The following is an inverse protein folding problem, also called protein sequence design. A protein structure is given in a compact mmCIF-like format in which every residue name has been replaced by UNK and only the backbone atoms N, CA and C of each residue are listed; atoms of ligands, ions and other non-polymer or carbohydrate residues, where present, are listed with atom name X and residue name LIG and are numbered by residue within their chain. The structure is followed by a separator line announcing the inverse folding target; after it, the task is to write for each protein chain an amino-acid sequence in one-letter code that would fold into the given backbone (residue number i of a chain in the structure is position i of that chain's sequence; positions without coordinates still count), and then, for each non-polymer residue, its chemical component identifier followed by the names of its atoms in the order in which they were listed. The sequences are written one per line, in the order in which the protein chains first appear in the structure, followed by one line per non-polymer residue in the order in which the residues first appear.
data_IF_895117504074
#
_entry.id   IF_895117504074
#
_cell.length_a   1.000
_cell.length_b   1.000
_cell.length_c   1.000
_cell.angle_alpha   90.00
_cell.angle_beta   90.00
_cell.angle_gamma   90.00
#
_symmetry.space_group_name_H-M   'P 1'
#
loop_
_entity.id
_entity.type
_entity.pdbx_description
1 polymer ?
#
# COMPACT_ATOMS: atom_id res chain seq x y z
N UNK A 1 -7.50 -9.74 -37.67
CA UNK A 1 -8.81 -10.61 -37.04
C UNK A 1 -9.00 -9.52 -36.18
N UNK A 2 -10.28 -9.13 -36.56
CA UNK A 2 -11.02 -8.04 -35.11
C UNK A 2 -11.61 -8.75 -34.37
N UNK A 3 -11.25 -8.74 -32.98
CA UNK A 3 -11.60 -9.34 -32.22
C UNK A 3 -11.97 -8.10 -31.04
N UNK A 4 -13.52 -7.96 -31.01
CA UNK A 4 -14.44 -7.22 -30.95
C UNK A 4 -15.06 -7.16 -30.00
N UNK A 5 -14.90 -5.84 -28.93
CA UNK A 5 -15.91 -4.96 -27.89
C UNK A 5 -16.77 -6.18 -27.24
N UNK A 6 -16.30 -7.04 -26.59
CA UNK A 6 -17.15 -7.59 -25.75
C UNK A 6 -16.78 -7.72 -24.47
N UNK A 7 -15.74 -6.93 -23.68
CA UNK A 7 -15.21 -6.98 -22.86
C UNK A 7 -15.26 -5.60 -21.38
N UNK A 8 -16.05 -4.72 -22.52
CA UNK A 8 -16.68 -2.95 -21.62
C UNK A 8 -18.10 -3.19 -21.43
N UNK A 9 -18.48 -4.34 -20.93
CA UNK A 9 -20.32 -4.21 -20.45
C UNK A 9 -20.44 -3.33 -19.37
N UNK A 10 -19.41 -2.72 -18.58
CA UNK A 10 -19.73 -1.23 -17.85
C UNK A 10 -19.48 0.05 -18.29
N UNK A 11 -18.52 0.14 -19.48
CA UNK A 11 -18.20 1.29 -20.07
C UNK A 11 -18.70 1.55 -21.32
N UNK A 12 -20.56 1.91 -21.68
CA UNK A 12 -21.07 2.60 -22.99
C UNK A 12 -20.72 3.72 -22.66
N UNK A 13 -19.83 4.46 -23.54
CA UNK A 13 -19.84 5.93 -23.76
C UNK A 13 -19.09 6.96 -24.14
N UNK A 14 -18.73 8.76 -24.06
CA UNK A 14 -17.86 9.07 -24.18
C UNK A 14 -16.64 9.14 -23.28
N UNK A 15 -17.14 7.87 -21.60
CA UNK A 15 -15.96 8.08 -20.52
C UNK A 15 -15.18 6.81 -20.86
N UNK A 16 -15.49 6.08 -21.60
CA UNK A 16 -14.82 4.71 -21.91
C UNK A 16 -13.49 5.71 -22.83
N UNK A 17 -14.00 6.77 -23.82
CA UNK A 17 -12.79 7.32 -24.81
C UNK A 17 -12.08 7.92 -23.92
N UNK A 18 -12.48 8.71 -22.92
CA UNK A 18 -11.52 9.63 -21.83
C UNK A 18 -10.72 8.97 -21.38
N UNK A 19 -11.28 7.39 -20.59
CA UNK A 19 -10.21 6.94 -19.97
C UNK A 19 -9.22 6.24 -21.37
N UNK A 20 -9.45 5.50 -22.32
CA UNK A 20 -8.73 5.81 -23.28
C UNK A 20 -7.71 6.44 -23.54
N UNK A 21 -8.46 7.52 -23.48
CA UNK A 21 -7.16 8.60 -24.20
C UNK A 21 -6.36 9.17 -22.48
N UNK A 22 -6.89 9.12 -21.26
CA UNK A 22 -5.77 9.70 -20.53
C UNK A 22 -5.43 8.51 -19.94
N UNK A 23 -5.30 7.18 -20.08
CA UNK A 23 -4.23 6.36 -20.15
C UNK A 23 -3.50 5.61 -21.00
N UNK A 24 -2.95 6.63 -21.74
CA UNK A 24 -1.79 7.11 -22.99
C UNK A 24 -0.77 7.78 -22.24
N UNK A 25 -1.22 8.65 -20.88
CA UNK A 25 -0.28 9.53 -20.66
C UNK A 25 0.49 8.93 -19.44
N UNK A 26 1.42 9.23 -18.95
CA UNK A 26 2.59 8.87 -17.74
C UNK A 26 2.14 9.87 -16.43
N UNK A 27 1.99 8.86 -16.00
CA UNK A 27 1.89 9.26 -13.98
C UNK A 27 3.33 10.47 -14.13
N UNK A 28 2.81 11.31 -13.20
CA UNK A 28 4.36 12.65 -13.22
C UNK A 28 4.48 12.21 -12.08
N UNK A 29 6.01 11.71 -11.56
CA UNK A 29 6.18 11.45 -9.86
C UNK A 29 6.81 12.17 -9.13
N UNK A 30 6.49 12.80 -8.25
CA UNK A 30 7.12 13.54 -7.74
C UNK A 30 7.68 13.24 -6.54
N UNK A 31 9.01 13.42 -6.17
CA UNK A 31 9.68 13.67 -4.61
C UNK A 31 8.97 14.15 -3.41
N UNK A 32 8.70 14.13 -2.18
CA UNK A 32 9.51 14.13 -0.65
C UNK A 32 9.61 16.04 -0.98
N UNK A 33 10.77 16.48 -1.72
CA UNK A 33 11.76 18.13 -1.72
C UNK A 33 10.54 18.46 -2.57
N UNK A 34 10.25 17.60 -4.07
CA UNK A 34 8.82 19.11 -4.46
C UNK A 34 7.69 19.00 -4.24
N UNK A 35 6.87 18.34 -3.03
CA UNK A 35 5.77 18.29 -2.22
C UNK A 35 5.84 19.08 -0.97
N UNK A 36 7.36 19.42 -0.36
CA UNK A 36 7.72 20.00 0.42
C UNK A 36 7.46 21.81 0.36
N UNK A 37 8.61 21.68 -1.52
CA UNK A 37 8.81 23.06 -1.28
C UNK A 37 7.20 23.84 -2.46
N UNK A 38 7.01 23.40 -3.32
CA UNK A 38 5.23 23.48 -3.09
C UNK A 38 4.37 23.67 -2.57
N UNK A 39 3.77 22.74 -1.43
CA UNK A 39 3.63 22.78 -0.15
C UNK A 39 3.60 24.56 0.48
N UNK A 40 5.31 25.19 0.57
CA UNK A 40 5.00 26.49 0.97
C UNK A 40 4.84 27.49 0.06
N UNK A 41 5.48 27.46 -1.03
CA UNK A 41 5.36 28.67 -2.06
C UNK A 41 4.21 28.47 -3.01
N UNK A 42 3.53 27.08 -3.25
CA UNK A 42 2.63 27.20 -4.42
C UNK A 42 1.33 27.66 -4.33
N UNK A 43 0.20 28.02 -5.01
CA UNK A 43 -0.93 27.93 -5.21
C UNK A 43 -1.73 27.37 -5.36
N UNK A 44 -3.06 27.82 -4.74
CA UNK A 44 -4.08 26.66 -4.70
C UNK A 44 -4.55 26.04 -6.75
N UNK A 45 -4.61 27.45 -7.08
CA UNK A 45 -4.66 27.62 -8.98
C UNK A 45 -3.97 26.18 -9.26
N UNK A 46 -2.54 26.58 -8.91
CA UNK A 46 -1.54 25.64 -9.90
C UNK A 46 -1.57 24.34 -9.62
N UNK A 47 -1.83 23.91 -8.05
CA UNK A 47 -2.09 22.82 -7.34
C UNK A 47 -3.36 22.39 -8.10
N UNK A 48 -4.60 22.43 -8.05
CA UNK A 48 -5.77 22.65 -8.84
C UNK A 48 -5.24 22.09 -10.41
N UNK A 49 -4.77 22.96 -11.11
CA UNK A 49 -3.85 22.70 -12.37
C UNK A 49 -3.78 21.38 -12.67
N UNK A 50 -2.71 21.25 -11.74
CA UNK A 50 -1.77 20.24 -11.83
C UNK A 50 -2.87 18.77 -11.58
N UNK A 51 -3.39 19.07 -10.24
CA UNK A 51 -4.29 17.76 -9.98
C UNK A 51 -5.63 16.86 -10.44
N UNK A 52 -6.28 18.21 -11.54
CA UNK A 52 -7.28 17.79 -12.22
C UNK A 52 -6.62 16.57 -13.25
N UNK A 53 -5.67 17.16 -14.02
CA UNK A 53 -4.95 16.24 -14.89
C UNK A 53 -4.55 15.09 -14.61
N UNK A 54 -3.72 14.74 -13.43
CA UNK A 54 -2.73 14.28 -12.56
C UNK A 54 -3.53 12.68 -12.27
N UNK A 55 -4.51 13.27 -11.74
CA UNK A 55 -5.46 12.68 -10.77
C UNK A 55 -6.23 11.49 -11.99
N UNK A 56 -6.82 12.23 -12.99
CA UNK A 56 -7.59 11.46 -14.28
C UNK A 56 -6.07 10.77 -15.27
N UNK A 57 -5.10 10.93 -14.80
CA UNK A 57 -4.04 9.94 -15.78
C UNK A 57 -3.57 9.14 -14.93
N UNK A 58 -3.57 9.04 -13.40
CA UNK A 58 -3.37 8.30 -12.41
C UNK A 58 -4.85 7.09 -12.37
N UNK A 59 -5.86 7.26 -12.31
CA UNK A 59 -7.03 6.84 -12.22
C UNK A 59 -7.10 5.84 -13.96
N UNK A 60 -7.04 6.54 -14.92
CA UNK A 60 -7.57 5.84 -16.21
C UNK A 60 -6.31 4.83 -16.35
N UNK A 61 -5.15 4.73 -16.26
CA UNK A 61 -3.70 4.18 -16.27
C UNK A 61 -4.07 2.79 -15.37
N UNK A 62 -4.83 2.71 -13.85
CA UNK A 62 -5.18 1.27 -13.26
C UNK A 62 -6.20 1.07 -13.55
N UNK A 63 -7.30 1.51 -14.03
CA UNK A 63 -8.30 1.27 -14.54
C UNK A 63 -8.05 0.44 -16.00
N UNK A 64 -7.06 0.69 -16.73
CA UNK A 64 -7.04 0.15 -17.84
C UNK A 64 -6.17 -1.66 -17.37
N UNK A 65 -5.54 -1.37 -16.63
CA UNK A 65 -4.88 -2.66 -15.88
C UNK A 65 -6.15 -3.36 -15.32
N UNK A 66 -6.59 -2.93 -14.34
CA UNK A 66 -8.14 -3.48 -13.54
C UNK A 66 -8.83 -4.47 -15.04
N UNK A 67 -9.39 -3.71 -15.96
CA UNK A 67 -9.57 -4.53 -16.68
C UNK A 67 -9.17 -5.50 -17.16
N UNK A 68 -7.90 -5.65 -17.25
CA UNK A 68 -6.90 -7.22 -17.92
C UNK A 68 -6.87 -7.95 -16.74
N UNK A 69 -7.73 -7.77 -15.87
CA UNK A 69 -7.48 -8.87 -14.87
C UNK A 69 -8.68 -10.21 -15.27
N UNK A 70 -8.30 -11.77 -14.24
CA UNK A 70 -9.26 -12.65 -15.07
C UNK A 70 -10.73 -12.10 -14.98
N UNK A 71 -11.40 -12.46 -16.16
CA UNK A 71 -12.97 -12.52 -16.28
C UNK A 71 -13.73 -13.08 -14.95
N UNK A 72 -13.56 -13.99 -14.47
CA UNK A 72 -13.77 -14.64 -13.17
C UNK A 72 -13.77 -13.46 -12.02
N UNK A 73 -12.49 -13.35 -11.74
CA UNK A 73 -12.53 -12.27 -10.81
C UNK A 73 -13.46 -10.94 -11.23
N UNK A 74 -13.28 -10.48 -12.77
CA UNK A 74 -14.31 -9.39 -12.80
C UNK A 74 -15.62 -9.60 -12.32
N UNK A 75 -15.93 -10.31 -12.47
CA UNK A 75 -17.36 -10.86 -12.24
C UNK A 75 -18.00 -10.96 -10.78
N UNK A 76 -16.94 -10.89 -9.97
CA UNK A 76 -17.04 -11.20 -8.13
C UNK A 76 -17.78 -9.85 -8.01
N UNK A 77 -18.50 -10.00 -7.09
CA UNK A 77 -19.48 -8.26 -6.47
C UNK A 77 -18.83 -7.74 -6.13
N UNK A 78 -17.73 -7.77 -5.17
CA UNK A 78 -16.52 -6.79 -4.66
C UNK A 78 -15.53 -6.47 -5.71
N UNK A 79 -15.44 -7.39 -6.51
CA UNK A 79 -14.47 -6.47 -7.95
C UNK A 79 -15.25 -5.70 -8.00
N UNK A 80 -16.65 -5.99 -8.93
CA UNK A 80 -17.14 -5.06 -9.63
C UNK A 80 -17.73 -3.32 -8.85
N UNK A 81 -17.87 -3.52 -7.36
CA UNK A 81 -18.32 -2.21 -6.76
C UNK A 81 -16.73 -1.65 -6.77
N UNK A 82 -15.32 -2.02 -6.70
CA UNK A 82 -14.72 -1.78 -6.71
C UNK A 82 -14.46 -0.66 -7.98
N UNK A 83 -14.30 -1.74 -9.36
CA UNK A 83 -14.69 -0.64 -10.50
C UNK A 83 -15.58 0.35 -10.50
N UNK A 84 -16.57 0.21 -9.83
CA UNK A 84 -17.71 0.99 -10.46
C UNK A 84 -17.32 2.50 -9.65
N UNK A 85 -16.62 2.23 -8.28
CA UNK A 85 -16.13 3.59 -7.57
C UNK A 85 -15.04 4.52 -8.31
N UNK A 86 -14.48 3.90 -8.74
CA UNK A 86 -13.44 3.87 -9.96
C UNK A 86 -13.90 4.79 -11.03
N UNK A 87 -14.52 4.58 -11.67
CA UNK A 87 -15.29 5.13 -12.63
C UNK A 87 -16.06 6.34 -12.22
N UNK A 88 -17.02 6.48 -11.13
CA UNK A 88 -17.74 7.52 -10.60
C UNK A 88 -16.66 8.44 -10.01
N UNK A 89 -15.61 8.09 -9.68
CA UNK A 89 -14.48 9.10 -9.64
C UNK A 89 -13.86 9.63 -10.26
N UNK A 90 -13.74 9.22 -11.65
CA UNK A 90 -13.24 9.30 -12.67
C UNK A 90 -14.13 10.48 -13.48
N UNK A 91 -15.92 10.22 -13.35
CA UNK A 91 -16.52 11.24 -14.38
C UNK A 91 -16.66 11.90 -13.36
N UNK A 92 -16.52 11.98 -12.23
CA UNK A 92 -16.45 13.37 -10.97
C UNK A 92 -14.78 14.27 -11.30
N UNK A 93 -14.31 13.89 -11.79
CA UNK A 93 -13.64 14.53 -12.07
C UNK A 93 -13.26 15.08 -13.55
N UNK A 94 -13.97 14.04 -14.29
CA UNK A 94 -13.82 14.95 -15.74
C UNK A 94 -14.67 16.13 -15.90
N UNK A 95 -15.76 16.57 -15.06
CA UNK A 95 -16.69 17.65 -14.56
C UNK A 95 -15.44 19.01 -14.78
N UNK A 96 -14.67 18.79 -14.44
CA UNK A 96 -13.33 19.69 -13.88
C UNK A 96 -12.08 20.05 -15.26
N UNK A 97 -12.55 18.96 -16.11
CA UNK A 97 -11.40 18.98 -16.87
C UNK A 97 -11.05 20.34 -17.73
N UNK A 98 -11.60 20.85 -18.63
CA UNK A 98 -11.80 22.33 -19.31
C UNK A 98 -12.15 23.43 -18.10
N UNK A 99 -12.25 23.81 -17.07
CA UNK A 99 -12.51 24.01 -16.14
C UNK A 99 -11.34 24.95 -15.62
N UNK A 100 -11.82 26.38 -15.75
CA UNK A 100 -10.84 27.81 -15.26
C UNK A 100 -10.14 27.20 -13.77
N UNK A 101 -9.18 27.78 -13.28
CA UNK A 101 -8.61 27.73 -11.61
C UNK A 101 -9.53 29.00 -11.24
N UNK A 102 -10.36 29.11 -11.50
CA UNK A 102 -11.29 30.00 -10.31
C UNK A 102 -11.79 29.62 -9.25
N UNK A 103 -11.71 30.78 -7.96
CA UNK A 103 -11.90 30.24 -6.49
C UNK A 103 -13.24 29.33 -6.48
N UNK A 104 -14.47 29.36 -7.28
CA UNK A 104 -15.81 28.49 -7.23
C UNK A 104 -15.46 27.14 -7.48
N UNK A 105 -14.57 27.12 -8.51
CA UNK A 105 -14.10 25.63 -9.13
C UNK A 105 -13.00 25.12 -8.39
N UNK A 106 -12.02 25.57 -7.53
CA UNK A 106 -10.90 25.17 -6.61
C UNK A 106 -12.10 24.46 -5.15
N UNK A 107 -13.39 25.39 -5.05
CA UNK A 107 -13.88 24.97 -4.17
C UNK A 107 -14.49 23.56 -4.47
N UNK A 108 -15.13 23.84 -5.07
CA UNK A 108 -16.16 22.57 -5.67
C UNK A 108 -15.07 21.33 -5.95
N UNK A 109 -14.07 21.60 -6.45
CA UNK A 109 -12.88 20.75 -6.73
C UNK A 109 -12.33 20.23 -5.14
N UNK A 110 -12.52 21.16 -4.38
CA UNK A 110 -11.76 20.35 -3.15
C UNK A 110 -13.22 19.79 -2.16
N UNK A 111 -14.52 19.94 -2.32
CA UNK A 111 -15.66 19.04 -2.22
C UNK A 111 -15.99 17.73 -2.56
N UNK A 112 -15.73 17.91 -3.96
CA UNK A 112 -15.05 16.49 -4.88
C UNK A 112 -13.98 16.02 -4.07
N UNK A 113 -13.27 15.96 -4.35
CA UNK A 113 -11.70 14.78 -3.71
C UNK A 113 -12.26 14.80 -2.12
N UNK A 114 -13.14 15.21 -1.69
CA UNK A 114 -13.33 15.13 -0.52
C UNK A 114 -14.51 13.93 -0.59
N UNK A 115 -15.02 14.01 -1.35
CA UNK A 115 -16.28 12.75 -1.73
C UNK A 115 -14.94 11.41 -1.92
N UNK A 116 -14.57 11.43 -3.01
CA UNK A 116 -13.70 10.80 -3.98
C UNK A 116 -12.76 9.50 -2.59
N UNK A 117 -12.06 11.06 -1.74
CA UNK A 117 -11.48 9.86 -0.45
C UNK A 117 -12.24 9.26 0.51
N UNK A 118 -13.82 9.51 0.45
CA UNK A 118 -14.72 8.97 1.27
C UNK A 118 -14.90 7.77 0.95
N UNK A 119 -15.41 7.77 -0.37
CA UNK A 119 -15.64 6.75 -1.42
C UNK A 119 -14.65 5.47 -1.64
N UNK A 120 -13.32 5.48 -1.69
CA UNK A 120 -12.12 4.93 -1.83
C UNK A 120 -11.52 4.63 -0.19
N UNK A 121 -12.76 4.79 0.59
CA UNK A 121 -11.91 4.50 2.01
C UNK A 121 -11.74 2.79 2.02
N UNK A 122 -12.65 2.17 2.00
CA UNK A 122 -12.86 0.48 1.72
C UNK A 122 -12.13 -0.21 0.78
N UNK A 123 -11.66 0.59 -0.18
CA UNK A 123 -11.12 -0.21 -1.42
C UNK A 123 -10.33 -1.46 -1.08
N UNK A 124 -9.64 -1.31 0.12
CA UNK A 124 -8.53 -3.03 0.37
C UNK A 124 -8.97 -3.59 0.87
N UNK A 125 -10.18 -3.23 1.85
CA UNK A 125 -11.04 -4.81 2.30
C UNK A 125 -12.25 -5.39 1.53
N UNK A 126 -13.51 -4.32 0.21
CA UNK A 126 -13.43 -4.39 -0.29
C UNK A 126 -13.00 -4.92 -1.84
N UNK A 127 -11.89 -5.37 -1.87
CA UNK A 127 -10.92 -5.65 -3.31
C UNK A 127 -9.80 -7.10 -2.39
N UNK A 128 -10.06 -7.52 -1.59
CA UNK A 128 -9.27 -8.83 -0.46
C UNK A 128 -11.00 -9.38 -0.57
N UNK A 129 -11.89 -9.18 -0.32
CA UNK A 129 -13.45 -9.61 -0.13
C UNK A 129 -13.64 -10.21 -1.86
N UNK A 130 -13.10 -9.36 -2.63
CA UNK A 130 -13.23 -9.85 -4.58
C UNK A 130 -12.28 -11.00 -4.37
N UNK A 131 -11.05 -11.38 -3.76
CA UNK A 131 -10.36 -12.77 -4.17
C UNK A 131 -10.88 -13.37 -3.32
N UNK A 132 -11.41 -13.38 -1.98
CA UNK A 132 -12.10 -14.62 -1.15
C UNK A 132 -12.93 -15.41 -1.95
N UNK A 133 -13.88 -14.33 -2.24
CA UNK A 133 -14.97 -14.79 -3.36
C UNK A 133 -14.50 -15.53 -4.98
N UNK A 134 -13.37 -15.44 -5.06
CA UNK A 134 -12.65 -15.89 -5.86
C UNK A 134 -12.58 -17.00 -5.81
N UNK A 135 -11.63 -17.34 -4.42
CA UNK A 135 -11.50 -18.61 -3.90
C UNK A 135 -12.39 -19.29 -3.52
N UNK A 136 -13.67 -19.18 -3.11
CA UNK A 136 -14.69 -20.15 -2.81
C UNK A 136 -14.90 -20.59 -4.20
N UNK A 137 -14.79 -20.15 -5.19
CA UNK A 137 -15.43 -20.65 -6.93
C UNK A 137 -14.63 -21.79 -6.94
N UNK A 138 -13.17 -22.29 -6.73
CA UNK A 138 -12.37 -22.98 -6.61
C UNK A 138 -11.30 -22.98 -8.03
N UNK A 139 -10.63 -21.56 -8.19
CA UNK A 139 -9.99 -20.90 -9.47
C UNK A 139 -8.66 -21.25 -8.72
N UNK A 140 -8.46 -21.74 -10.57
CA UNK A 140 -6.80 -22.59 -10.36
C UNK A 140 -5.82 -21.46 -10.02
N UNK A 141 -4.49 -21.91 -9.48
CA UNK A 141 -3.20 -20.88 -9.19
C UNK A 141 -2.58 -20.49 -9.96
N UNK A 142 -2.86 -20.99 -11.81
CA UNK A 142 -2.41 -20.29 -12.95
C UNK A 142 -2.55 -18.95 -12.86
N UNK A 143 -3.77 -18.17 -12.18
CA UNK A 143 -3.39 -16.52 -12.25
C UNK A 143 -2.90 -15.58 -11.14
N UNK A 144 -2.56 -16.56 -10.29
CA UNK A 144 -1.90 -15.67 -8.56
C UNK A 144 -1.35 -14.86 -8.90
N UNK A 145 -0.27 -15.31 -10.33
CA UNK A 145 1.62 -14.20 -10.50
C UNK A 145 0.39 -12.63 -11.56
N UNK A 146 -0.10 -12.71 -11.85
CA UNK A 146 -0.81 -11.60 -12.91
C UNK A 146 -1.38 -10.97 -11.69
N UNK A 147 -2.69 -11.68 -11.01
CA UNK A 147 -3.02 -10.95 -9.65
C UNK A 147 -2.63 -10.11 -8.53
N UNK A 148 -1.25 -10.93 -8.25
CA UNK A 148 0.07 -10.48 -7.40
C UNK A 148 0.31 -8.68 -8.27
N UNK A 149 0.66 -9.11 -9.58
CA UNK A 149 1.67 -7.78 -9.67
C UNK A 149 0.28 -7.13 -9.91
N UNK A 150 -0.79 -7.02 -10.24
CA UNK A 150 -1.66 -6.02 -10.48
C UNK A 150 -2.20 -5.27 -8.80
N UNK A 151 -1.89 -6.38 -7.81
CA UNK A 151 -2.84 -5.84 -6.98
C UNK A 151 -1.45 -4.74 -6.05
N UNK A 152 -0.14 -5.33 -6.62
CA UNK A 152 0.83 -4.54 -6.09
C UNK A 152 0.99 -3.08 -6.63
N UNK A 153 0.56 -3.10 -8.12
CA UNK A 153 0.38 -1.89 -8.66
C UNK A 153 -0.78 -0.72 -8.14
N UNK A 154 -2.06 -1.53 -8.37
CA UNK A 154 -3.11 -0.63 -7.66
C UNK A 154 -3.22 0.19 -6.38
N UNK A 155 -2.42 -1.08 -5.71
CA UNK A 155 -2.33 -0.52 -3.71
C UNK A 155 -1.42 1.18 -4.38
N UNK A 156 -0.16 0.58 -4.74
CA UNK A 156 0.49 1.69 -4.86
C UNK A 156 0.22 3.00 -5.98
N UNK A 157 -0.79 2.99 -6.50
CA UNK A 157 -1.30 3.80 -7.29
C UNK A 157 -2.26 4.43 -6.33
N UNK A 158 -3.32 3.75 -5.47
CA UNK A 158 -4.08 4.31 -4.55
C UNK A 158 -3.81 5.12 -3.71
N UNK A 159 -1.95 4.66 -2.99
CA UNK A 159 -1.70 5.39 -1.89
C UNK A 159 -0.67 6.93 -2.27
N UNK A 160 -0.45 6.83 -4.24
CA UNK A 160 -0.57 7.96 -4.66
C UNK A 160 -1.37 8.81 -4.87
N UNK A 161 -2.45 8.60 -5.49
CA UNK A 161 -3.79 9.32 -5.20
C UNK A 161 -4.21 9.87 -4.24
N UNK A 162 -4.26 9.44 -2.79
CA UNK A 162 -4.63 9.55 -1.51
C UNK A 162 -3.54 10.63 -1.11
N UNK A 163 -2.30 10.41 -1.84
CA UNK A 163 -1.05 11.79 -1.21
C UNK A 163 -1.68 13.05 -1.81
N UNK A 164 -1.68 12.56 -2.98
CA UNK A 164 -1.83 14.26 -4.14
C UNK A 164 -3.07 14.91 -3.38
N UNK A 165 -4.29 14.29 -3.31
CA UNK A 165 -5.81 14.62 -2.69
C UNK A 165 -5.41 15.08 -1.09
N UNK A 166 -4.74 14.14 -0.06
CA UNK A 166 -4.50 14.61 1.15
C UNK A 166 -3.06 16.40 1.28
N UNK A 167 -2.32 16.02 -0.21
CA UNK A 167 -1.73 17.32 0.14
C UNK A 167 -2.40 18.51 -0.08
N UNK A 168 -3.52 18.34 -1.27
CA UNK A 168 -4.12 19.40 -2.00
C UNK A 168 -4.89 19.85 -0.78
N UNK A 169 -5.62 19.58 -0.16
CA UNK A 169 -6.91 19.83 0.80
C UNK A 169 -6.49 20.25 1.74
N UNK A 170 -5.29 19.54 2.81
CA UNK A 170 -4.26 20.06 3.93
C UNK A 170 -3.86 21.43 3.45
N UNK A 171 -3.09 21.45 2.01
CA UNK A 171 -1.94 22.83 2.16
C UNK A 171 -3.27 24.12 2.06
N UNK A 172 -4.19 23.85 0.73
CA UNK A 172 -5.04 24.60 -0.03
C UNK A 172 -6.63 24.34 0.48
N UNK A 173 -7.12 23.50 0.94
CA UNK A 173 -8.42 23.44 1.64
C UNK A 173 -8.38 23.59 2.73
N UNK A 174 -9.62 23.05 3.05
CA UNK A 174 -10.48 23.17 4.47
C UNK A 174 -9.91 21.83 5.60
N UNK A 175 -9.38 20.87 5.67
CA UNK A 175 -8.56 19.89 5.98
C UNK A 175 -7.03 20.64 7.07
N UNK A 176 -7.73 20.61 8.47
CA UNK A 176 -6.63 20.75 9.33
C UNK A 176 -5.33 19.97 9.13
N UNK A 177 -4.34 20.64 9.36
CA UNK A 177 -2.95 19.58 9.42
C UNK A 177 -2.67 19.04 10.77
N UNK A 178 -1.95 17.90 10.77
CA UNK A 178 -1.96 17.45 12.14
C UNK A 178 -1.16 18.08 12.91
N UNK A 179 -0.19 18.59 12.62
CA UNK A 179 0.52 19.65 13.63
C UNK A 179 1.08 21.09 12.57
N UNK A 180 0.81 21.86 13.26
CA UNK A 180 1.21 23.42 12.26
C UNK A 180 2.97 23.67 11.87
N UNK A 181 3.47 22.33 12.38
CA UNK A 181 5.16 22.67 11.28
C UNK A 181 4.44 21.80 10.11
N UNK A 182 3.30 20.95 9.76
CA UNK A 182 3.72 20.02 8.67
C UNK A 182 3.63 21.23 7.35
N UNK A 183 3.73 20.68 6.32
CA UNK A 183 3.36 21.30 5.38
C UNK A 183 2.43 20.14 4.07
N UNK A 184 1.30 20.27 4.68
CA UNK A 184 0.44 19.30 4.20
C UNK A 184 0.43 17.98 5.34
N UNK A 185 0.55 16.84 4.52
CA UNK A 185 0.96 15.22 5.38
C UNK A 185 2.23 15.35 5.76
N UNK A 186 3.13 15.62 5.09
CA UNK A 186 4.65 16.52 5.59
C UNK A 186 5.02 16.79 6.45
N UNK A 187 5.75 15.69 7.45
CA UNK A 187 6.34 16.47 8.44
C UNK A 187 8.09 16.56 8.03
N UNK A 188 8.64 17.71 7.95
CA UNK A 188 9.97 18.26 7.50
C UNK A 188 10.83 17.73 8.43
N UNK A 189 10.37 17.24 9.66
CA UNK A 189 11.54 16.79 10.94
C UNK A 189 10.75 15.83 11.80
N UNK A 190 10.29 14.88 10.79
CA UNK A 190 9.48 13.28 11.56
C UNK A 190 10.40 12.98 12.57
N UNK A 191 10.03 13.16 13.58
CA UNK A 191 10.39 12.19 14.97
C UNK A 191 10.59 10.58 14.90
N UNK A 192 11.44 10.00 14.30
CA UNK A 192 11.21 8.13 13.76
C UNK A 192 11.10 7.70 15.52
N UNK A 193 11.25 8.08 16.56
CA UNK A 193 11.55 7.41 17.52
C UNK A 193 9.67 7.86 18.26
N UNK A 194 9.21 8.56 18.03
CA UNK A 194 7.58 9.14 18.59
C UNK A 194 6.59 8.13 17.76
N UNK A 195 7.18 8.71 16.50
CA UNK A 195 6.01 7.67 15.53
C UNK A 195 6.22 6.27 15.88
N UNK A 196 7.18 5.37 16.23
CA UNK A 196 7.96 3.87 16.33
C UNK A 196 6.86 3.76 17.96
N UNK A 197 6.98 4.67 18.99
CA UNK A 197 6.38 4.35 20.00
C UNK A 197 4.88 4.22 20.22
N UNK A 198 3.99 5.17 18.85
CA UNK A 198 2.89 5.43 18.89
C UNK A 198 2.39 3.72 18.41
N UNK A 199 3.09 4.30 17.16
CA UNK A 199 2.80 2.56 16.77
C UNK A 199 3.08 1.34 17.78
N UNK A 200 3.96 0.78 18.10
CA UNK A 200 4.29 0.23 19.40
C UNK A 200 3.08 -0.12 20.32
N UNK A 201 2.98 0.82 21.23
CA UNK A 201 1.78 1.52 21.91
C UNK A 201 0.32 0.95 21.55
N UNK A 202 -0.49 0.78 20.36
CA UNK A 202 -1.83 0.88 19.44
C UNK A 202 -1.26 -0.79 19.07
N UNK A 203 -0.54 -1.19 19.04
CA UNK A 203 0.16 -2.83 18.28
C UNK A 203 -0.41 -3.66 19.81
N UNK A 204 0.35 -2.64 20.69
CA UNK A 204 -0.07 -3.46 22.07
C UNK A 204 -1.14 -3.61 22.55
N UNK A 205 -1.95 -2.53 22.61
CA UNK A 205 -2.95 -2.34 23.37
C UNK A 205 -4.38 -3.34 22.74
N UNK A 206 -4.06 -3.48 21.22
CA UNK A 206 -4.52 -4.71 20.52
C UNK A 206 -3.82 -6.04 20.98
N UNK A 207 -2.99 -6.37 21.05
CA UNK A 207 -2.25 -7.45 21.65
C UNK A 207 -2.42 -8.07 22.82
N UNK A 208 -2.78 -7.20 23.79
CA UNK A 208 -3.32 -6.92 25.12
C UNK A 208 -5.22 -7.08 25.71
N UNK A 209 -5.18 -6.43 24.61
CA UNK A 209 -7.04 -6.93 24.20
C UNK A 209 -6.96 -8.23 23.58
N UNK A 210 -6.73 -9.47 22.83
CA UNK A 210 -6.77 -10.03 22.33
C UNK A 210 -6.01 -11.52 23.29
N UNK A 211 -5.26 -11.60 23.53
CA UNK A 211 -3.89 -12.55 24.63
C UNK A 211 -4.23 -12.42 25.73
N UNK A 212 -4.19 -11.13 26.37
CA UNK A 212 -4.30 -10.40 28.18
C UNK A 212 -2.73 -9.96 27.95
N UNK A 213 -2.20 -10.15 27.05
CA UNK A 213 -0.73 -10.34 27.25
C UNK A 213 -0.08 -9.81 26.43
N UNK A 214 1.53 -8.96 26.20
CA UNK A 214 1.81 -8.35 25.01
C UNK A 214 3.62 -8.19 25.41
N UNK A 215 4.62 -8.52 24.65
CA UNK A 215 5.92 -8.21 24.62
C UNK A 215 6.26 -7.03 24.77
N UNK A 216 7.42 -5.95 25.52
CA UNK A 216 8.06 -5.53 25.88
C UNK A 216 9.07 -5.31 24.51
N UNK A 217 9.10 -3.75 24.24
CA UNK A 217 10.22 -3.34 23.43
C UNK A 217 11.34 -2.45 23.67
N UNK A 218 12.64 -2.82 23.17
CA UNK A 218 14.05 -2.16 23.49
C UNK A 218 14.52 -1.90 22.22
N UNK A 219 13.91 -0.68 22.39
CA UNK A 219 14.92 0.34 21.04
C UNK A 219 16.13 1.04 21.36
N UNK A 220 17.02 0.72 20.19
CA UNK A 220 18.44 1.15 19.53
C UNK A 220 18.20 2.35 18.83
N UNK A 221 18.52 3.24 18.66
CA UNK A 221 18.80 4.56 17.94
C UNK A 221 20.17 4.88 17.63
N UNK A 222 20.62 4.66 16.09
CA UNK A 222 21.91 5.41 16.11
C UNK A 222 21.91 6.35 14.58
N UNK A 223 22.34 7.62 14.98
CA UNK A 223 22.02 9.05 14.23
C UNK A 223 23.73 9.01 14.11
N UNK A 224 23.83 8.30 12.64
CA UNK A 224 25.82 8.08 11.90
C UNK A 224 25.95 9.73 11.07
N UNK A 225 24.60 11.04 10.97
CA UNK A 225 25.03 11.85 10.41
C UNK A 225 25.12 13.15 12.01
N UNK A 226 24.32 13.15 12.89
CA UNK A 226 24.11 14.06 13.82
C UNK A 226 23.99 12.94 14.77
N UNK A 227 25.88 12.93 15.77
CA UNK A 227 26.02 12.28 16.90
C UNK A 227 25.20 12.50 17.82
N UNK A 228 24.54 11.83 18.26
CA UNK A 228 23.77 12.35 19.69
C UNK A 228 22.19 12.92 19.82
N UNK A 229 22.10 13.01 18.66
CA UNK A 229 20.55 13.92 18.22
C UNK A 229 20.04 12.80 18.24
N UNK A 230 18.48 13.14 17.86
CA UNK A 230 17.27 12.63 17.90
C UNK A 230 17.18 11.47 16.74
N UNK A 231 16.81 10.91 15.94
CA UNK A 231 16.79 10.25 14.67
C UNK A 231 15.23 10.97 13.65
N UNK A 232 15.42 11.70 13.05
CA UNK A 232 14.61 12.34 12.77
C UNK A 232 14.99 12.46 11.11
N UNK A 233 13.88 12.16 10.08
CA UNK A 233 13.52 12.53 8.75
C UNK A 233 12.69 13.61 7.89
N UNK A 234 12.58 13.66 6.59
CA UNK A 234 11.55 14.45 6.06
C UNK A 234 10.73 13.45 5.72
N UNK A 235 9.76 12.76 5.93
CA UNK A 235 8.48 12.00 6.09
C UNK A 235 6.93 12.26 6.59
N UNK A 236 5.97 11.15 5.66
CA UNK A 236 4.55 11.55 5.62
C UNK A 236 4.96 10.09 7.23
N UNK A 237 4.34 11.16 8.35
CA UNK A 237 4.53 10.05 9.74
C UNK A 237 3.60 9.42 9.52
N UNK A 238 2.18 9.23 8.84
CA UNK A 238 1.41 8.11 9.14
C UNK A 238 1.60 6.80 7.88
N UNK A 239 2.49 7.42 6.88
CA UNK A 239 3.17 5.98 6.40
C UNK A 239 4.05 5.25 7.18
N UNK A 240 4.71 5.99 7.78
CA UNK A 240 5.72 5.08 8.61
C UNK A 240 4.81 4.36 9.74
N UNK A 241 4.08 5.14 10.29
CA UNK A 241 2.99 4.58 11.17
C UNK A 241 2.79 3.27 10.91
N UNK A 242 1.62 3.32 9.96
CA UNK A 242 1.62 1.99 9.17
C UNK A 242 2.60 0.93 8.78
N UNK A 243 3.74 1.18 8.97
CA UNK A 243 4.50 -0.07 8.28
C UNK A 243 4.82 -0.01 10.02
N UNK A 244 5.11 0.37 10.96
CA UNK A 244 5.28 0.02 12.41
C UNK A 244 4.41 -0.62 12.72
N UNK A 245 3.24 -0.45 12.93
CA UNK A 245 2.01 -0.91 13.44
C UNK A 245 2.13 -2.11 12.96
N UNK A 246 1.76 -2.85 11.57
CA UNK A 246 1.22 -3.84 11.22
C UNK A 246 2.75 -4.60 11.45
N UNK A 247 3.80 -3.90 11.46
CA UNK A 247 5.46 -5.06 11.73
C UNK A 247 5.22 -5.64 13.51
N UNK A 248 4.93 -4.53 14.17
CA UNK A 248 5.05 -4.73 15.25
C UNK A 248 3.84 -5.51 16.10
N UNK A 249 2.77 -5.24 15.36
CA UNK A 249 1.55 -5.77 15.24
C UNK A 249 2.14 -7.82 15.14
N UNK A 250 2.74 -8.08 14.19
CA UNK A 250 2.66 -9.34 13.63
C UNK A 250 4.03 -9.91 14.46
N UNK A 251 5.00 -8.80 15.04
CA UNK A 251 5.87 -9.56 15.91
C UNK A 251 5.22 -10.02 17.45
N UNK A 252 4.60 -9.33 17.64
CA UNK A 252 3.43 -9.30 18.88
C UNK A 252 3.00 -10.70 18.92
N UNK A 253 2.18 -11.13 18.08
CA UNK A 253 1.43 -12.07 17.71
C UNK A 253 2.19 -13.39 17.61
N UNK A 254 3.39 -13.47 16.70
CA UNK A 254 4.42 -14.60 16.70
C UNK A 254 4.90 -14.53 18.02
N UNK A 255 5.18 -13.87 18.92
CA UNK A 255 6.40 -13.74 19.87
C UNK A 255 5.18 -14.78 20.87
N UNK A 256 3.92 -14.12 20.83
CA UNK A 256 2.91 -14.93 21.97
C UNK A 256 2.30 -16.01 21.92
N UNK A 257 1.94 -16.24 20.60
CA UNK A 257 1.72 -17.48 20.59
C UNK A 257 2.66 -18.67 19.95
N UNK A 258 4.38 -18.18 19.91
CA UNK A 258 5.21 -19.36 19.91
C UNK A 258 5.40 -19.31 21.50
N UNK A 259 5.46 -18.17 21.92
CA UNK A 259 5.73 -18.62 24.11
C UNK A 259 5.04 -18.32 24.62
N UNK A 260 3.81 -18.48 24.33
CA UNK A 260 2.58 -19.33 25.21
C UNK A 260 2.17 -18.10 26.28
N UNK A 261 1.01 -17.75 26.30
CA UNK A 261 0.69 -16.25 27.36
C UNK A 261 0.94 -16.51 29.06
N UNK A 262 1.20 -16.91 29.68
CA UNK A 262 1.88 -17.35 30.90
C UNK A 262 2.86 -17.09 30.85
N UNK A 263 3.95 -17.16 30.21
CA UNK A 263 5.30 -17.29 30.28
C UNK A 263 6.22 -15.48 30.10
N UNK A 264 7.23 -15.43 30.38
CA UNK A 264 8.42 -14.08 30.09
C UNK A 264 8.08 -13.73 28.93
N UNK A 265 7.56 -13.14 28.32
CA UNK A 265 7.88 -12.60 26.69
C UNK A 265 9.16 -12.25 26.79
N UNK A 266 10.28 -12.58 25.87
CA UNK A 266 10.94 -12.04 24.88
C UNK A 266 10.59 -10.79 24.27
N UNK A 267 11.45 -9.70 24.75
CA UNK A 267 11.16 -8.29 24.21
C UNK A 267 11.63 -8.30 22.58
N UNK A 268 10.85 -7.36 22.08
CA UNK A 268 10.98 -7.50 20.60
C UNK A 268 11.67 -5.79 20.24
N UNK A 269 12.73 -6.55 19.81
CA UNK A 269 14.31 -5.38 19.27
C UNK A 269 14.21 -4.89 18.03
N UNK A 270 14.25 -3.62 18.53
CA UNK A 270 14.14 -2.09 17.56
C UNK A 270 15.68 -1.80 17.16
N UNK A 271 15.94 -1.88 16.17
CA UNK A 271 17.03 -0.87 16.07
C UNK A 271 16.53 0.12 14.68
N UNK A 272 17.08 1.49 14.72
CA UNK A 272 16.95 2.46 13.99
C UNK A 272 18.32 3.10 13.94
N UNK A 273 18.34 3.43 12.77
CA UNK A 273 19.74 3.87 11.83
C UNK A 273 19.62 5.02 10.80
N UNK A 274 19.76 6.02 11.35
CA UNK A 274 19.89 7.30 10.24
C UNK A 274 21.05 7.45 9.69
N UNK A 275 21.73 6.62 9.00
CA UNK A 275 22.76 6.68 7.37
C UNK A 275 22.79 8.11 7.39
N UNK A 276 23.42 8.59 5.84
CA UNK A 276 23.79 9.50 5.16
C UNK A 276 22.80 9.55 3.92
N UNK A 277 22.51 8.26 3.74
CA UNK A 277 21.45 7.82 2.13
C UNK A 277 20.05 8.04 2.60
N UNK A 278 19.97 6.62 3.75
CA UNK A 278 18.93 5.76 4.00
C UNK A 278 18.64 5.69 5.78
N UNK A 279 17.38 5.88 5.75
CA UNK A 279 17.03 5.35 7.29
C UNK A 279 16.35 3.83 7.45
N UNK A 280 17.28 3.01 8.24
CA UNK A 280 17.17 1.46 8.47
C UNK A 280 16.46 1.69 9.55
N UNK A 281 15.08 0.51 9.36
CA UNK A 281 14.93 0.41 10.89
C UNK A 281 14.81 -1.45 10.90
N UNK A 282 15.15 -2.34 11.90
CA UNK A 282 15.16 -3.42 11.73
C UNK A 282 14.31 -3.86 13.37
N UNK A 283 13.67 -4.44 13.55
CA UNK A 283 12.26 -4.96 14.37
C UNK A 283 12.99 -6.54 14.19
N UNK A 284 13.00 -7.41 15.14
CA UNK A 284 13.41 -9.06 15.59
C UNK A 284 12.82 -9.55 16.60
N UNK A 285 11.48 -10.15 16.56
CA UNK A 285 11.41 -10.79 17.53
C UNK A 285 11.91 -12.11 17.83
N UNK A 286 11.05 -13.06 18.83
CA UNK A 286 11.63 -14.62 19.17
C UNK A 286 10.17 -15.14 19.10
N UNK A 287 9.45 -15.36 17.99
CA UNK A 287 7.80 -16.00 17.62
C UNK A 287 8.24 -17.36 16.85
N UNK A 288 9.14 -17.78 16.88
CA UNK A 288 9.78 -19.08 16.53
C UNK A 288 9.60 -19.26 14.89
N UNK A 289 9.80 -18.20 14.53
CA UNK A 289 10.24 -17.59 12.85
C UNK A 289 9.40 -18.75 12.13
N UNK A 290 10.20 -18.40 10.36
CA UNK A 290 9.32 -19.03 9.13
C UNK A 290 10.31 -19.56 8.47
N UNK A 291 9.46 -20.57 8.21
CA UNK A 291 10.68 -21.38 7.25
C UNK A 291 10.85 -20.70 5.16
N UNK A 292 11.76 -20.99 5.22
CA UNK A 292 12.20 -20.04 4.10
C UNK A 292 11.62 -20.32 2.75
N UNK A 293 10.74 -21.58 2.56
CA UNK A 293 9.58 -22.04 1.90
C UNK A 293 8.61 -20.97 1.79
N UNK A 294 8.15 -20.70 2.95
CA UNK A 294 6.92 -19.66 3.02
C UNK A 294 7.20 -18.51 2.63
N UNK A 295 7.90 -17.95 3.43
CA UNK A 295 8.80 -16.56 3.59
C UNK A 295 8.45 -15.66 2.47
N UNK A 296 8.43 -16.25 1.28
CA UNK A 296 7.95 -15.34 -0.04
C UNK A 296 6.48 -15.23 0.01
N UNK A 297 5.61 -16.40 -0.07
CA UNK A 297 4.17 -16.13 0.28
C UNK A 297 3.70 -15.23 1.38
N UNK A 298 4.46 -14.42 1.99
CA UNK A 298 4.10 -13.92 3.64
C UNK A 298 3.55 -12.33 2.65
N UNK A 299 4.22 -12.54 1.53
CA UNK A 299 3.71 -11.05 0.66
C UNK A 299 2.42 -11.45 -0.36
N UNK A 300 1.95 -12.49 -0.36
CA UNK A 300 0.94 -12.98 -1.40
C UNK A 300 -0.07 -11.91 -1.21
N UNK A 301 -0.94 -11.35 -1.74
CA UNK A 301 -2.23 -11.31 -1.08
C UNK A 301 -3.15 -12.32 -0.91
N UNK A 302 -2.76 -13.29 -1.48
CA UNK A 302 -3.92 -14.84 -1.18
C UNK A 302 -3.63 -15.83 -0.43
N UNK A 303 -2.23 -15.45 0.67
CA UNK A 303 -1.60 -16.05 1.12
C UNK A 303 -1.64 -15.61 2.36
N UNK A 304 -2.62 -16.05 3.71
CA UNK A 304 -2.41 -15.49 5.12
C UNK A 304 -2.10 -16.48 5.74
N UNK A 305 -1.67 -16.29 7.38
CA UNK A 305 -1.58 -17.24 8.34
C UNK A 305 -3.05 -17.09 9.30
N UNK A 306 -3.54 -16.43 9.12
CA UNK A 306 -5.23 -16.17 9.69
C UNK A 306 -6.17 -16.14 9.06
N UNK A 307 -7.07 -17.53 9.88
CA UNK A 307 -8.22 -17.14 9.14
C UNK A 307 -9.44 -15.88 9.03
N UNK A 308 -10.07 -16.27 7.35
CA UNK A 308 -10.21 -14.68 7.47
C UNK A 308 -11.77 -13.71 8.47
N UNK A 309 -11.40 -12.71 8.61
CA UNK A 309 -12.21 -12.01 10.36
C UNK A 309 -13.38 -11.80 9.62
N UNK A 310 -14.10 -12.24 11.24
CA UNK A 310 -16.24 -12.29 10.94
C UNK A 310 -16.48 -11.27 10.11
N UNK A 311 -16.97 -11.61 9.35
CA UNK A 311 -18.44 -10.60 8.71
C UNK A 311 -18.76 -9.84 9.60
N UNK A 312 -19.09 -9.69 10.72
CA UNK A 312 -20.38 -9.11 11.40
C UNK A 312 -19.79 -7.80 12.34
N UNK A 313 -18.31 -7.15 11.83
CA UNK A 313 -17.71 -6.05 12.04
C UNK A 313 -17.74 -6.05 13.68
N UNK A 314 -17.72 -6.72 14.71
CA UNK A 314 -18.07 -6.63 16.32
C UNK A 314 -16.60 -6.33 17.01
N UNK A 315 -15.56 -6.56 16.29
CA UNK A 315 -14.38 -6.47 16.94
C UNK A 315 -13.17 -6.34 16.01
N UNK A 316 -12.57 -5.27 15.48
CA UNK A 316 -10.86 -5.18 14.92
C UNK A 316 -10.32 -6.38 15.24
N UNK A 317 -10.15 -7.06 13.75
CA UNK A 317 -9.71 -8.60 14.00
C UNK A 317 -7.65 -8.10 14.40
N UNK A 318 -7.17 -8.93 15.06
CA UNK A 318 -5.40 -8.44 15.06
C UNK A 318 -4.62 -9.10 14.18
N UNK A 319 -5.73 -9.85 13.37
CA UNK A 319 -5.17 -10.84 11.74
C UNK A 319 -6.47 -10.86 11.35
N UNK A 320 -5.78 -10.52 9.96
CA UNK A 320 -7.69 -10.81 9.09
C UNK A 320 -7.08 -11.09 7.51
N UNK A 321 -6.80 -10.02 6.84
CA UNK A 321 -6.92 -9.94 5.47
C UNK A 321 -5.90 -10.74 4.80
N UNK A 322 -4.30 -10.70 5.27
CA UNK A 322 -3.34 -10.90 5.18
C UNK A 322 -3.03 -9.70 4.16
N UNK A 323 -3.33 -8.91 4.54
CA UNK A 323 -2.77 -7.42 3.33
C UNK A 323 -1.98 -6.54 3.88
N UNK A 324 -1.54 -6.73 5.69
CA UNK A 324 -0.35 -6.03 5.99
C UNK A 324 0.85 -5.73 5.55
N UNK A 325 1.61 -7.19 5.70
CA UNK A 325 2.74 -7.12 5.33
C UNK A 325 3.18 -6.63 3.60
N UNK A 326 2.09 -6.87 2.66
CA UNK A 326 1.98 -6.78 1.57
C UNK A 326 2.63 -5.26 1.37
N UNK A 327 1.05 -4.22 2.30
CA UNK A 327 0.48 -3.01 2.09
C UNK A 327 1.29 -2.02 2.24
N UNK A 328 2.65 -3.03 3.75
CA UNK A 328 3.06 -1.97 4.31
C UNK A 328 4.98 -1.99 3.63
N UNK A 329 5.02 -3.19 2.31
CA UNK A 329 6.24 -2.63 1.74
C UNK A 329 5.96 -2.45 0.35
N UNK A 330 4.65 -2.02 -0.17
CA UNK A 330 4.42 -1.01 -0.50
C UNK A 330 4.64 0.25 -0.31
N UNK A 331 4.12 0.96 1.18
CA UNK A 331 4.50 1.85 1.11
C UNK A 331 5.76 2.29 1.71
N UNK A 332 6.93 1.14 1.97
CA UNK A 332 7.78 1.49 1.86
C UNK A 332 8.31 1.74 0.63
N UNK A 333 8.11 0.98 -0.43
CA UNK A 333 8.63 1.13 -2.08
C UNK A 333 8.00 2.66 -2.17
N UNK A 334 6.68 2.93 -2.01
CA UNK A 334 6.40 4.79 -2.46
C UNK A 334 6.96 5.81 -3.20
N UNK A 335 8.17 5.58 -1.53
CA UNK A 335 9.41 6.80 -2.20
C UNK A 335 10.97 6.14 -1.79
N UNK A 336 10.91 4.90 -2.75
CA UNK A 336 12.05 4.38 -3.21
C UNK A 336 12.99 3.56 -2.04
N UNK A 337 11.79 3.56 -0.86
CA UNK A 337 12.39 1.98 0.34
C UNK A 337 12.29 1.03 -0.59
N UNK A 338 12.37 0.05 0.78
CA UNK A 338 12.04 -1.29 0.38
C UNK A 338 11.48 -2.07 2.11
N UNK A 339 11.02 -3.09 2.06
CA UNK A 339 10.67 -3.91 2.76
C UNK A 339 10.75 -5.65 2.84
N UNK A 340 11.80 -6.23 3.55
CA UNK A 340 11.80 -7.53 3.35
C UNK A 340 11.96 -7.90 4.65
N UNK A 341 11.60 -9.19 5.24
CA UNK A 341 11.88 -10.61 6.12
C UNK A 341 12.86 -11.37 5.99
N UNK A 342 14.25 -11.54 7.09
CA UNK A 342 14.83 -12.45 7.05
C UNK A 342 14.17 -13.80 8.42
N UNK A 343 13.95 -14.95 8.25
CA UNK A 343 13.75 -15.02 9.40
C UNK A 343 14.35 -16.84 9.45
N UNK A 344 14.95 -17.07 10.79
CA UNK A 344 15.40 -18.00 11.00
C UNK A 344 14.17 -19.26 11.86
N UNK A 345 13.53 -20.64 10.99
CA UNK A 345 12.54 -21.33 11.60
C UNK A 345 12.97 -21.73 12.91
N UNK A 346 12.46 -22.32 14.16
CA UNK A 346 12.57 -22.37 15.44
C UNK A 346 13.05 -21.06 16.21
N UNK A 347 13.26 -20.42 15.89
CA UNK A 347 13.84 -19.15 16.25
C UNK A 347 13.01 -17.55 16.46
N UNK A 348 13.23 -17.26 15.07
CA UNK A 348 12.69 -15.88 15.11
C UNK A 348 12.96 -15.09 13.77
N UNK A 349 12.07 -13.82 13.81
CA UNK A 349 12.09 -12.97 12.55
C UNK A 349 12.95 -11.91 12.80
N UNK A 350 13.44 -11.15 11.70
CA UNK A 350 13.98 -10.18 11.61
C UNK A 350 13.04 -9.85 9.80
N UNK A 351 12.13 -8.49 10.45
CA UNK A 351 11.60 -7.32 9.51
C UNK A 351 12.42 -6.18 9.03
N UNK A 352 13.07 -5.97 8.00
CA UNK A 352 14.01 -4.55 7.64
C UNK A 352 13.40 -4.11 7.12
N UNK A 353 13.19 -2.62 7.77
CA UNK A 353 12.60 -1.56 6.33
C UNK A 353 13.69 -0.25 5.83
N UNK A 354 13.67 -0.07 4.51
CA UNK A 354 14.55 1.00 4.42
C UNK A 354 13.50 2.14 3.44
N UNK A 355 13.92 3.48 4.18
CA UNK A 355 13.83 4.77 3.81
C UNK A 355 14.47 5.53 3.53
N UNK A 356 13.94 6.35 2.31
CA UNK A 356 15.59 7.91 1.42
C UNK A 356 14.91 8.33 3.13
N UNK A 357 16.48 8.99 3.86
CA UNK A 357 16.64 9.74 4.83
C UNK A 357 16.93 11.44 3.58
N UNK A 358 17.27 11.26 2.22
CA UNK A 358 17.34 12.28 1.59
C UNK A 358 15.80 12.87 0.92
N UNK A 359 15.66 14.17 1.30
CA UNK A 359 14.04 14.15 0.28
C UNK A 359 13.69 14.48 -1.25
N UNK A 360 15.24 14.67 -1.95
CA UNK A 360 14.90 14.68 -2.75
C UNK A 360 15.40 13.13 -4.05
N UNK A 361 15.83 12.14 -3.15
CA UNK A 361 16.10 11.27 -3.57
C UNK A 361 15.05 10.64 -3.23
N UNK A 362 13.77 10.82 -2.64
CA UNK A 362 12.71 10.37 -2.37
C UNK A 362 11.34 10.19 -2.99
N UNK A 363 11.74 9.79 -4.22
CA UNK A 363 10.54 10.07 -5.18
C UNK A 363 9.41 9.43 -5.75
N UNK A 364 8.49 9.62 -5.90
CA UNK A 364 7.02 8.49 -6.07
C UNK A 364 7.38 7.61 -6.94
N UNK A 365 7.27 6.36 -6.81
CA UNK A 365 7.33 4.76 -7.57
C UNK A 365 6.05 4.44 -8.21
N UNK A 366 5.46 4.83 -9.25
CA UNK A 366 3.95 4.70 -9.77
C UNK A 366 4.21 3.91 -11.01
N UNK A 367 2.69 2.80 -11.15
CA UNK A 367 2.57 2.11 -12.21
C UNK A 367 2.36 3.03 -13.35
N UNK A 368 2.90 2.50 -14.51
CA UNK A 368 2.61 2.59 -15.82
C UNK A 368 1.69 2.12 -17.12
N UNK A 369 0.45 1.96 -17.49
CA UNK A 369 -0.01 1.75 -18.28
C UNK A 369 0.40 1.24 -19.49
N UNK A 370 1.28 0.16 -20.17
CA UNK A 370 2.11 -0.02 -21.06
C UNK A 370 1.87 -1.28 -21.83
N UNK A 371 2.25 -1.85 -23.03
CA UNK A 371 2.61 -2.81 -23.61
C UNK A 371 3.09 -3.43 -22.70
N UNK A 372 4.33 -3.39 -21.82
CA UNK A 372 5.32 -4.44 -20.90
C UNK A 372 4.57 -4.57 -19.49
N UNK A 373 3.73 -3.39 -19.55
CA UNK A 373 2.66 -3.75 -17.92
C UNK A 373 1.61 -4.98 -18.53
N UNK A 374 0.78 -4.61 -19.54
CA UNK A 374 -0.53 -5.61 -20.17
C UNK A 374 -0.01 -7.32 -20.58
N UNK A 375 1.55 -7.08 -20.82
CA UNK A 375 2.11 -8.43 -21.05
C UNK A 375 2.26 -9.12 -19.68
N UNK A 376 3.06 -8.22 -18.56
CA UNK A 376 3.28 -9.21 -17.62
C UNK A 376 1.97 -9.10 -16.95
N UNK A 377 0.80 -8.95 -16.67
CA UNK A 377 -0.70 -9.07 -16.20
C UNK A 377 -1.03 -10.74 -17.10
N UNK A 378 -1.37 -10.46 -18.18
CA UNK A 378 -1.86 -11.60 -19.16
C UNK A 378 -0.93 -12.54 -19.24
N UNK A 379 0.50 -12.61 -19.16
CA UNK A 379 1.43 -13.94 -19.79
C UNK A 379 1.11 -15.22 -19.28
N UNK A 380 0.53 -15.91 -19.22
CA UNK A 380 0.71 -17.61 -19.03
C UNK A 380 1.70 -18.22 -18.00
N UNK A 381 1.78 -18.71 -16.91
CA UNK A 381 2.75 -19.15 -16.54
C UNK A 381 3.74 -20.55 -17.47
N UNK A 382 4.92 -19.41 -17.05
CA UNK A 382 6.45 -19.86 -17.66
C UNK A 382 6.47 -21.54 -17.31
N UNK A 383 7.10 -22.63 -17.95
CA UNK A 383 7.76 -23.66 -17.25
C UNK A 383 8.45 -23.37 -16.37
N UNK A 384 9.05 -23.96 -15.75
CA UNK A 384 9.94 -23.62 -15.10
C UNK A 384 11.50 -24.46 -15.72
N UNK A 385 12.31 -22.91 -15.98
CA UNK A 385 13.61 -23.52 -16.81
C UNK A 385 14.63 -23.70 -16.06
N UNK A 386 14.81 -24.26 -14.87
CA UNK A 386 15.35 -25.17 -13.71
C UNK A 386 15.16 -26.26 -13.36
N UNK A 387 15.74 -27.32 -13.26
CA UNK A 387 15.42 -28.52 -12.80
C UNK A 387 15.37 -28.62 -11.14
N UNK A 388 14.26 -29.48 -10.61
CA UNK A 388 14.26 -29.52 -9.54
C UNK A 388 13.40 -30.67 -8.79
N UNK A 389 13.88 -31.66 -8.14
CA UNK A 389 12.72 -32.01 -7.64
C UNK A 389 11.40 -32.03 -6.66
N UNK A 390 10.22 -31.77 -7.16
CA UNK A 390 9.48 -31.18 -6.11
C UNK A 390 8.61 -32.78 -5.43
N UNK A 391 8.87 -32.89 -4.25
CA UNK A 391 8.52 -33.69 -3.85
C UNK A 391 7.03 -33.48 -4.00
N UNK A 392 6.08 -34.87 -4.01
CA UNK A 392 4.68 -34.77 -4.39
C UNK A 392 4.38 -34.56 -5.67
N UNK A 393 5.12 -34.20 -6.67
CA UNK A 393 4.67 -34.30 -8.14
C UNK A 393 4.96 -35.88 -8.61
N UNK A 394 4.20 -37.04 -8.55
CA UNK A 394 4.28 -37.83 -8.96
C UNK A 394 5.07 -38.08 -10.15
N UNK A 395 6.51 -38.77 -10.44
CA UNK A 395 6.71 -39.03 -11.67
C UNK A 395 6.35 -39.57 -12.68
N UNK A 396 5.79 -38.45 -13.98
CA UNK A 396 4.86 -38.86 -14.67
C UNK A 396 5.84 -39.69 -15.63
N UNK A 397 5.73 -40.98 -16.02
CA UNK A 397 6.05 -41.78 -16.71
C UNK A 397 6.47 -41.38 -18.35
N UNK A 398 7.72 -41.17 -18.72
CA UNK A 398 7.79 -41.27 -19.70
C UNK A 398 7.81 -42.14 -21.40
#
# INVERSE_FOLDING_TARGET
MRLSYRTFAPFVGAVAKKLEHYSQFRPSSLSIQQYLDFGRIGTAATSYTFLKNELMVRLANIMQEFSLLPPKLLQMPSSKLVSEWYCESFEDLLKFENAAPTVENIDAFNDQLQLILKRHAHVVETMAEGLIELRETGVDIASEKGIQYFLDRFYINRISIRMLQNQHLVVFGNVLPESPRHVGCIDPVCDVESVLHDAFENARFLCDQYYLTSPSMKLELHNAVEKGRPVSIVAVPSHLYHIMFELLKNAMRATVEHNGVDDDLPDIKVFVVRGHTDLSIKICDRGGGVSRTILEQLFNYMYSTAPPPPRDGTQAPLAGYGYGLPLSRLYARYFLGDLFLVSMEGYGTDACVYLKAIPLEASEVLPIYSSSSRRNLTMSPQVADWSHHVPGQGLRPG
#
